data_IF_565351334540
#
_entry.id   IF_565351334540
#
_cell.length_a   1.000
_cell.length_b   1.000
_cell.length_c   1.000
_cell.angle_alpha   90.00
_cell.angle_beta   90.00
_cell.angle_gamma   90.00
#
_symmetry.space_group_name_H-M   'P 1'
#
loop_
_entity.id
_entity.type
_entity.pdbx_description
1 polymer ?
#
# COMPACT_ATOMS: atom_id res chain seq x y z
N UNK A 1 -15.89 0.53 -22.79
CA UNK A 1 -16.81 0.67 -21.97
C UNK A 1 -16.84 2.58 -22.21
N UNK A 2 -18.03 3.06 -22.19
CA UNK A 2 -17.82 4.44 -22.12
C UNK A 2 -16.82 5.41 -21.38
N UNK A 3 -16.29 6.06 -22.09
CA UNK A 3 -14.67 7.33 -21.27
C UNK A 3 -15.84 8.09 -20.17
N UNK A 4 -16.00 8.08 -19.34
CA UNK A 4 -16.30 8.74 -18.16
C UNK A 4 -16.25 10.29 -18.73
N UNK A 5 -17.63 11.11 -18.25
CA UNK A 5 -17.32 12.74 -18.37
C UNK A 5 -16.22 13.28 -17.52
N UNK A 6 -14.99 14.11 -18.27
CA UNK A 6 -14.06 14.62 -17.80
C UNK A 6 -14.42 14.95 -15.92
N UNK A 7 -15.39 15.76 -15.65
CA UNK A 7 -16.17 16.19 -14.40
C UNK A 7 -16.06 15.06 -13.47
N UNK A 8 -15.87 13.72 -13.77
CA UNK A 8 -16.55 12.93 -13.03
C UNK A 8 -15.13 12.08 -12.74
N UNK A 9 -14.20 12.15 -13.42
CA UNK A 9 -12.67 11.79 -13.01
C UNK A 9 -11.89 12.49 -12.58
N UNK A 10 -12.15 13.61 -12.41
CA UNK A 10 -11.39 14.72 -12.04
C UNK A 10 -10.74 14.80 -10.40
N UNK A 11 -9.21 14.66 -10.29
CA UNK A 11 -8.62 14.56 -9.14
C UNK A 11 -8.66 13.06 -8.85
N UNK A 12 -9.17 12.41 -9.93
CA UNK A 12 -9.01 10.98 -9.89
C UNK A 12 -7.67 10.19 -10.18
N UNK A 13 -7.13 9.09 -9.75
CA UNK A 13 -6.30 8.46 -10.48
C UNK A 13 -7.12 7.30 -11.37
N UNK A 14 -6.83 7.71 -12.63
CA UNK A 14 -7.92 6.69 -13.41
C UNK A 14 -6.86 5.77 -14.07
N UNK A 15 -7.54 4.39 -14.13
CA UNK A 15 -7.59 3.21 -14.83
C UNK A 15 -6.77 3.58 -16.36
N UNK A 16 -5.35 3.01 -16.41
CA UNK A 16 -4.99 2.78 -17.59
C UNK A 16 -4.33 1.87 -18.33
N UNK A 17 -4.96 1.26 -19.60
CA UNK A 17 -4.26 -0.56 -20.00
C UNK A 17 -4.59 -1.41 -18.64
N UNK A 18 -5.87 -1.47 -18.17
CA UNK A 18 -5.78 -2.26 -17.07
C UNK A 18 -5.16 -2.04 -15.78
N UNK A 19 -4.33 -0.55 -15.62
CA UNK A 19 -3.22 -0.93 -13.95
C UNK A 19 -3.64 0.53 -13.67
N UNK A 20 -3.83 0.91 -12.36
CA UNK A 20 -3.55 2.26 -11.87
C UNK A 20 -2.42 2.14 -10.86
N UNK A 21 -1.40 2.76 -11.00
CA UNK A 21 -0.04 3.37 -10.56
C UNK A 21 -0.10 4.66 -9.35
N UNK A 22 -0.28 4.15 -8.00
CA UNK A 22 -0.14 5.28 -7.07
C UNK A 22 0.93 5.70 -6.34
N UNK A 23 1.41 6.60 -6.28
CA UNK A 23 2.88 7.03 -5.44
C UNK A 23 2.25 7.47 -3.97
N UNK A 24 2.50 6.96 -2.81
CA UNK A 24 2.39 6.65 -1.75
C UNK A 24 1.77 8.15 -0.79
N UNK A 25 2.53 9.20 -1.45
CA UNK A 25 2.50 10.26 -1.02
C UNK A 25 1.29 11.52 -1.54
N UNK A 26 0.72 10.23 -2.62
CA UNK A 26 -0.35 10.93 -3.48
C UNK A 26 -1.86 10.40 -2.88
N UNK A 27 -2.32 10.82 -1.54
CA UNK A 27 -3.31 10.43 -0.56
C UNK A 27 -4.06 11.50 -1.03
N UNK A 28 -4.96 11.47 -1.23
CA UNK A 28 -6.44 12.10 -1.11
C UNK A 28 -6.99 11.90 0.64
N UNK A 29 -6.93 11.45 1.58
CA UNK A 29 -6.79 11.58 2.47
C UNK A 29 -6.16 10.54 3.61
N UNK A 30 -6.09 11.57 4.75
CA UNK A 30 -5.08 11.23 5.77
C UNK A 30 -5.67 10.80 6.82
N UNK A 31 -5.82 9.59 7.85
CA UNK A 31 -6.47 9.50 8.84
C UNK A 31 -5.36 9.03 10.14
N UNK A 32 -5.33 9.78 10.91
CA UNK A 32 -4.40 9.71 12.48
C UNK A 32 -5.05 9.74 13.80
N UNK A 33 -4.43 8.89 14.47
CA UNK A 33 -4.98 8.89 16.10
C UNK A 33 -3.46 9.79 16.81
N UNK A 34 -4.04 9.47 18.46
CA UNK A 34 -3.06 10.40 18.82
C UNK A 34 -1.94 9.96 18.98
N UNK A 35 -2.18 7.81 18.89
CA UNK A 35 -0.68 6.90 19.20
C UNK A 35 0.02 6.71 17.91
N UNK A 36 -0.55 7.14 16.87
CA UNK A 36 -0.01 6.60 15.52
C UNK A 36 -0.02 7.90 14.54
N UNK A 37 1.02 8.96 14.62
CA UNK A 37 0.99 9.64 12.75
C UNK A 37 2.02 9.07 12.07
N UNK A 38 1.30 9.33 10.66
CA UNK A 38 2.34 9.09 9.28
C UNK A 38 3.42 10.35 9.09
N UNK A 39 4.61 9.75 8.54
CA UNK A 39 5.11 10.72 8.41
C UNK A 39 5.70 10.81 7.11
N UNK A 40 5.28 11.71 6.01
CA UNK A 40 5.94 11.51 4.75
C UNK A 40 7.49 12.05 4.82
N UNK A 41 8.28 10.90 4.02
CA UNK A 41 9.64 11.20 4.21
C UNK A 41 10.09 11.36 2.55
N UNK A 42 10.70 12.12 2.19
CA UNK A 42 10.98 13.25 1.45
C UNK A 42 12.46 12.57 0.39
N UNK A 43 12.58 12.54 -0.64
CA UNK A 43 13.96 11.52 -1.58
C UNK A 43 14.26 10.25 -1.47
N UNK A 44 12.92 9.86 -1.00
CA UNK A 44 13.51 8.04 -0.27
C UNK A 44 12.30 7.42 -1.32
N UNK A 45 12.65 6.24 -1.86
CA UNK A 45 12.29 5.05 -2.54
C UNK A 45 12.29 5.80 -4.50
N UNK A 46 11.30 5.19 -5.04
CA UNK A 46 11.56 5.22 -5.89
C UNK A 46 10.95 6.25 -7.27
N UNK A 47 9.55 6.99 -6.18
CA UNK A 47 8.92 7.83 -6.76
C UNK A 47 9.96 9.67 -5.60
N UNK A 48 10.18 9.33 -5.37
CA UNK A 48 11.38 10.57 -4.55
C UNK A 48 10.55 10.70 -3.02
N UNK A 49 9.72 10.04 -2.80
CA UNK A 49 8.64 10.47 -1.61
C UNK A 49 7.63 8.77 -0.80
N UNK A 50 8.08 8.73 -0.19
CA UNK A 50 7.48 7.69 0.95
C UNK A 50 6.68 8.01 2.04
N UNK A 51 5.78 6.95 2.53
CA UNK A 51 5.06 7.40 3.69
C UNK A 51 5.40 6.46 4.34
N UNK A 52 5.56 6.61 5.95
CA UNK A 52 5.86 6.34 6.97
C UNK A 52 4.76 5.67 8.05
N UNK A 53 3.95 4.41 8.08
CA UNK A 53 2.61 4.41 8.66
C UNK A 53 2.90 4.44 10.17
N UNK A 54 2.95 5.16 11.14
CA UNK A 54 3.65 4.83 12.23
C UNK A 54 4.97 5.24 12.66
N UNK A 55 5.48 5.90 13.56
CA UNK A 55 7.02 5.64 14.14
C UNK A 55 7.20 4.52 14.76
N UNK A 56 8.32 4.01 14.33
CA UNK A 56 8.85 3.33 14.73
C UNK A 56 8.49 2.85 16.49
N UNK A 57 8.01 3.18 17.36
CA UNK A 57 7.95 3.48 18.74
C UNK A 57 6.62 3.72 18.84
N UNK A 58 5.79 3.44 17.82
CA UNK A 58 4.54 3.76 18.14
C UNK A 58 3.63 2.79 18.60
N UNK A 59 2.28 2.32 18.79
CA UNK A 59 1.65 1.00 19.28
C UNK A 59 1.32 0.55 18.13
N UNK A 60 1.26 -0.77 18.06
CA UNK A 60 0.56 -1.62 17.32
C UNK A 60 -0.88 -1.48 17.28
N UNK A 61 -1.92 -1.32 15.97
CA UNK A 61 -2.94 -1.01 15.53
C UNK A 61 -3.59 -2.18 15.14
N UNK A 62 -4.84 -2.32 15.06
CA UNK A 62 -6.01 -3.29 14.78
C UNK A 62 -6.51 -2.97 13.81
N UNK A 63 -6.03 -3.27 12.62
CA UNK A 63 -6.71 -2.75 10.95
C UNK A 63 -7.89 -2.84 10.82
N UNK A 64 -8.96 -3.57 11.62
CA UNK A 64 -10.59 -3.44 11.17
C UNK A 64 -10.93 -2.52 12.13
N UNK A 65 -10.29 -1.60 12.74
CA UNK A 65 -11.12 -0.57 14.01
C UNK A 65 -11.46 0.47 13.21
N UNK A 66 -12.62 1.13 13.75
CA UNK A 66 -12.71 2.34 13.29
C UNK A 66 -12.12 3.22 13.10
N UNK A 67 -11.38 3.47 13.90
CA UNK A 67 -10.50 4.98 13.85
C UNK A 67 -8.89 4.67 13.77
N UNK A 68 -8.75 3.37 12.96
CA UNK A 68 -7.17 2.77 12.68
C UNK A 68 -6.66 3.92 11.77
N UNK A 69 -5.84 4.49 12.01
CA UNK A 69 -4.73 5.16 11.24
C UNK A 69 -4.62 4.79 9.48
N UNK A 70 -5.23 5.41 8.44
CA UNK A 70 -4.97 5.01 6.83
C UNK A 70 -4.78 6.27 5.84
N UNK A 71 -4.21 5.49 4.81
CA UNK A 71 -4.07 6.49 3.58
C UNK A 71 -5.57 6.10 3.10
N UNK A 72 -6.06 7.01 2.33
CA UNK A 72 -6.92 6.81 1.15
C UNK A 72 -6.53 7.35 -0.40
N UNK A 73 -7.02 7.03 -1.52
CA UNK A 73 -6.47 7.03 -2.42
C UNK A 73 -7.65 6.54 -3.15
N UNK A 74 -8.06 7.69 -3.96
CA UNK A 74 -9.47 7.84 -5.06
C UNK A 74 -8.79 7.44 -6.43
N UNK A 75 -9.46 6.18 -6.74
CA UNK A 75 -9.29 6.13 -7.97
C UNK A 75 -10.47 5.66 -9.19
N UNK A 76 -10.29 5.58 -9.98
CA UNK A 76 -11.81 5.06 -11.29
C UNK A 76 -11.10 3.87 -11.96
N UNK A 77 -11.99 2.84 -11.92
CA UNK A 77 -11.91 1.98 -12.71
C UNK A 77 -12.68 1.47 -13.91
N UNK A 78 -12.55 0.92 -15.37
CA UNK A 78 -13.16 0.67 -16.17
C UNK A 78 -13.31 -0.82 -16.34
N UNK A 79 -13.15 -1.22 -15.24
CA UNK A 79 -12.68 -2.89 -14.25
C UNK A 79 -13.09 -3.35 -13.46
N UNK A 80 -14.23 -4.63 -13.78
CA UNK A 80 -14.36 -5.16 -12.32
C UNK A 80 -14.11 -6.76 -12.17
N UNK A 81 -14.35 -7.25 -11.02
CA UNK A 81 -13.71 -8.45 -11.06
C UNK A 81 -12.48 -8.40 -9.84
N UNK A 82 -12.12 -9.22 -10.04
CA UNK A 82 -10.69 -9.46 -8.94
C UNK A 82 -9.84 -8.33 -9.31
N UNK A 83 -9.03 -7.57 -8.84
CA UNK A 83 -7.67 -6.82 -8.64
C UNK A 83 -7.03 -6.90 -7.78
N UNK A 84 -5.68 -7.58 -8.64
CA UNK A 84 -4.13 -7.58 -7.53
C UNK A 84 -4.10 -5.99 -7.01
N UNK A 85 -4.02 -6.13 -6.00
CA UNK A 85 -3.55 -4.75 -4.84
C UNK A 85 -2.00 -5.33 -4.59
N UNK A 86 -0.92 -4.22 -5.29
CA UNK A 86 0.35 -4.74 -4.81
C UNK A 86 1.12 -3.65 -4.13
N UNK A 87 1.58 -3.64 -2.80
CA UNK A 87 2.11 -2.38 -2.34
C UNK A 87 3.47 -2.53 -2.50
N UNK A 88 3.68 -1.22 -2.58
CA UNK A 88 5.79 -1.70 -2.57
C UNK A 88 6.18 -0.99 -1.31
N UNK A 89 6.81 -1.04 -0.74
CA UNK A 89 7.11 -0.75 0.35
C UNK A 89 9.46 -0.68 0.93
N UNK A 90 9.42 -0.02 1.64
CA UNK A 90 10.89 -0.10 2.09
C UNK A 90 11.10 -1.60 2.62
N UNK A 91 12.05 -2.22 2.77
CA UNK A 91 12.93 -3.30 3.05
C UNK A 91 12.71 -3.20 4.57
N UNK A 92 11.76 -3.48 5.58
CA UNK A 92 12.39 -3.03 6.95
C UNK A 92 12.41 -4.58 8.08
N UNK A 93 12.73 -4.06 9.11
CA UNK A 93 13.21 -5.07 9.89
C UNK A 93 11.79 -4.93 11.08
N UNK A 94 11.72 -6.22 11.77
CA UNK A 94 10.30 -5.97 12.16
C UNK A 94 10.26 -5.85 13.91
N UNK A 95 9.84 -4.42 13.96
CA UNK A 95 9.36 -3.65 15.03
C UNK A 95 9.14 -3.59 16.57
N UNK A 96 8.31 -5.24 16.62
CA UNK A 96 7.51 -5.63 17.61
C UNK A 96 8.23 -5.79 18.84
N UNK A 97 8.32 -4.84 19.64
CA UNK A 97 9.41 -5.22 20.96
C UNK A 97 9.10 -7.10 21.94
N UNK A 98 8.08 -7.30 21.41
CA UNK A 98 7.81 -9.00 22.60
C UNK A 98 8.79 -10.36 21.27
N UNK A 99 9.71 -9.42 20.63
CA UNK A 99 10.72 -10.53 20.17
C UNK A 99 11.87 -9.74 19.77
N UNK A 100 13.03 -9.86 20.64
CA UNK A 100 14.31 -9.40 20.37
C UNK A 100 15.15 -10.44 19.48
N UNK A 101 15.50 -10.45 18.64
CA UNK A 101 16.05 -11.11 17.74
C UNK A 101 15.84 -12.89 17.94
N UNK A 102 14.66 -12.91 17.18
CA UNK A 102 14.44 -14.29 16.59
C UNK A 102 15.00 -14.88 15.44
N UNK A 103 15.92 -15.50 15.56
CA UNK A 103 16.74 -16.35 14.70
C UNK A 103 16.16 -17.96 14.26
N UNK A 104 14.38 -17.87 14.98
CA UNK A 104 14.18 -19.31 14.28
C UNK A 104 12.36 -18.92 14.54
N UNK A 105 11.99 -19.25 13.09
CA UNK A 105 10.33 -19.92 13.44
C UNK A 105 9.30 -19.29 13.65
N UNK A 106 9.26 -18.00 14.21
CA UNK A 106 8.39 -17.19 14.69
C UNK A 106 8.05 -15.91 13.77
N UNK A 107 6.81 -15.42 13.75
CA UNK A 107 6.06 -14.45 12.77
C UNK A 107 6.88 -13.45 13.08
N UNK A 108 8.19 -12.73 12.66
CA UNK A 108 8.38 -11.67 13.40
C UNK A 108 7.92 -10.98 11.73
N UNK A 109 6.79 -10.75 11.15
CA UNK A 109 5.82 -10.21 10.34
C UNK A 109 5.83 -9.21 10.61
N UNK A 110 5.76 -8.02 10.17
CA UNK A 110 4.97 -6.48 9.97
C UNK A 110 3.75 -6.80 9.19
N UNK A 111 2.45 -6.62 9.85
CA UNK A 111 1.29 -6.84 9.23
C UNK A 111 0.67 -4.81 9.31
N UNK A 112 0.10 -4.89 7.52
CA UNK A 112 -0.32 -3.82 7.75
C UNK A 112 -1.97 -4.08 7.46
N UNK A 113 -2.71 -3.27 6.91
CA UNK A 113 -4.29 -3.68 6.12
C UNK A 113 -4.24 -2.73 4.73
N UNK A 114 -5.28 -3.70 4.23
CA UNK A 114 -5.38 -3.37 2.70
C UNK A 114 -7.22 -3.11 2.74
N UNK A 115 -7.61 -2.60 1.92
CA UNK A 115 -9.13 -2.89 1.28
C UNK A 115 -9.34 -1.52 0.39
N UNK A 116 -10.59 -2.03 -0.21
CA UNK A 116 -11.17 -1.36 -1.13
C UNK A 116 -12.58 -1.02 -0.53
N UNK A 117 -13.26 0.38 -1.02
CA UNK A 117 -14.26 0.90 -0.49
C UNK A 117 -14.46 0.68 0.96
N UNK A 118 -15.56 -0.41 1.36
CA UNK A 118 -16.27 -0.46 3.01
C UNK A 118 -15.84 -2.09 2.52
N UNK A 119 -15.44 -2.69 1.53
CA UNK A 119 -14.80 -4.32 1.68
C UNK A 119 -14.07 -4.62 2.52
N UNK A 120 -13.78 -6.09 2.80
CA UNK A 120 -12.85 -6.63 3.46
C UNK A 120 -11.86 -5.97 3.82
N UNK A 121 -10.95 -5.82 4.98
CA UNK A 121 -9.37 -5.75 5.81
C UNK A 121 -8.96 -7.24 5.24
N UNK A 122 -7.87 -6.68 4.11
CA UNK A 122 -6.97 -8.36 4.05
C UNK A 122 -5.55 -7.36 5.19
N UNK A 123 -5.11 -8.52 5.57
CA UNK A 123 -3.48 -7.94 6.49
C UNK A 123 -2.74 -8.94 6.24
N UNK A 124 -1.55 -8.06 4.72
CA UNK A 124 -0.97 -9.11 4.25
C UNK A 124 0.43 -8.39 5.31
N UNK A 125 1.62 -9.41 4.88
CA UNK A 125 2.96 -8.82 5.74
C UNK A 125 3.75 -8.36 5.39
N UNK A 126 4.95 -7.78 5.54
CA UNK A 126 5.99 -7.30 5.04
C UNK A 126 7.31 -7.50 4.88
N UNK A 127 7.73 -8.16 6.18
CA UNK A 127 9.13 -8.39 6.97
C UNK A 127 9.45 -10.04 6.25
N UNK A 128 10.57 -10.27 6.14
CA UNK A 128 11.25 -11.98 6.21
C UNK A 128 11.82 -11.76 7.46
N UNK A 129 12.41 -12.79 8.10
CA UNK A 129 13.54 -12.92 9.01
C UNK A 129 15.25 -12.67 8.22
N UNK A 130 15.72 -11.57 8.76
CA UNK A 130 17.19 -12.31 8.41
C UNK A 130 17.75 -13.10 7.98
N UNK A 131 18.28 -13.20 7.03
CA UNK A 131 18.71 -14.12 5.87
C UNK A 131 18.16 -14.89 5.01
N UNK A 132 16.95 -14.69 5.45
CA UNK A 132 16.24 -15.34 4.16
C UNK A 132 16.50 -15.00 2.81
N UNK A 133 16.27 -16.24 2.05
CA UNK A 133 16.12 -15.69 0.48
C UNK A 133 15.34 -14.36 0.64
N UNK A 134 14.49 -14.20 0.80
CA UNK A 134 12.92 -12.95 0.28
C UNK A 134 13.29 -11.86 1.24
N UNK A 135 14.56 -12.11 2.29
CA UNK A 135 14.87 -10.48 3.00
C UNK A 135 16.33 -9.93 1.64
N UNK A 136 17.44 -10.97 1.50
CA UNK A 136 18.28 -10.37 0.27
C UNK A 136 17.91 -10.20 -0.67
N UNK A 137 16.26 -10.57 -1.41
CA UNK A 137 15.76 -10.17 -2.54
C UNK A 137 15.11 -8.91 -2.27
N UNK A 138 14.64 -8.42 -1.37
CA UNK A 138 13.96 -7.55 -1.07
C UNK A 138 15.04 -6.07 -0.35
N UNK A 139 16.05 -6.62 -0.14
CA UNK A 139 17.37 -5.60 0.55
C UNK A 139 18.23 -5.08 -0.67
N UNK A 140 18.07 -6.69 -1.61
CA UNK A 140 19.04 -5.75 -2.97
C UNK A 140 17.51 -4.85 -3.98
N UNK A 141 17.02 -4.87 -3.79
CA UNK A 141 15.71 -4.31 -4.94
C UNK A 141 15.27 -2.98 -3.99
N UNK A 142 16.00 -3.14 -2.84
CA UNK A 142 15.66 -1.48 -1.96
C UNK A 142 14.22 -1.65 -1.66
N UNK A 143 13.34 -2.70 -1.57
CA UNK A 143 11.87 -2.82 -1.79
C UNK A 143 11.65 -4.01 -1.52
N UNK A 144 10.10 -4.27 -0.95
CA UNK A 144 9.51 -5.09 -0.61
C UNK A 144 8.27 -5.32 -1.51
N UNK A 145 7.82 -6.17 -1.96
CA UNK A 145 6.72 -6.07 -2.66
C UNK A 145 5.97 -7.09 -2.05
N UNK A 146 4.67 -6.79 -2.12
CA UNK A 146 3.53 -7.65 -1.11
C UNK A 146 2.02 -7.70 -2.21
N UNK A 147 1.35 -9.17 -2.75
CA UNK A 147 0.40 -8.66 -3.47
C UNK A 147 -0.67 -9.02 -2.66
N UNK A 148 -1.96 -8.19 -2.50
CA UNK A 148 -3.11 -8.87 -2.16
C UNK A 148 -4.37 -8.41 -3.13
N UNK A 149 -5.16 -9.88 -3.28
CA UNK A 149 -6.14 -9.50 -4.28
C UNK A 149 -7.77 -9.49 -3.57
N UNK A 150 -7.92 -8.93 -4.18
CA UNK A 150 -9.59 -7.96 -3.79
C UNK A 150 -10.44 -8.16 -4.82
N UNK A 151 -11.33 -7.30 -4.86
CA UNK A 151 -12.39 -7.35 -5.50
C UNK A 151 -13.45 -6.43 -5.49
N UNK A 152 -13.29 -5.78 -7.37
CA UNK A 152 -14.81 -4.63 -7.10
C UNK A 152 -15.55 -5.26 -7.90
N UNK A 153 -16.93 -4.61 -7.36
CA UNK A 153 -18.16 -5.31 -7.95
C UNK A 153 -18.22 -4.75 -9.51
N UNK A 154 -18.16 -3.28 -9.69
CA UNK A 154 -18.82 -2.82 -10.75
C UNK A 154 -17.40 -1.23 -11.15
N UNK A 155 -17.40 -1.14 -12.52
CA UNK A 155 -16.41 -0.04 -12.83
C UNK A 155 -17.08 1.26 -11.94
N UNK A 156 -16.39 2.20 -11.78
CA UNK A 156 -16.72 3.34 -11.60
C UNK A 156 -15.48 3.81 -10.46
N UNK A 157 -15.86 5.25 -9.51
CA UNK A 157 -15.18 5.64 -8.79
C UNK A 157 -14.44 4.74 -7.10
N UNK A 158 -13.68 4.52 -6.79
CA UNK A 158 -13.24 3.37 -5.44
C UNK A 158 -12.22 4.32 -4.77
N UNK A 159 -12.24 3.59 -3.69
CA UNK A 159 -11.54 4.06 -2.63
C UNK A 159 -10.33 3.01 -2.31
N UNK A 160 -8.86 2.90 -2.60
CA UNK A 160 -7.75 1.94 -1.61
C UNK A 160 -6.92 2.54 -0.49
N UNK A 161 -7.45 1.36 0.52
CA UNK A 161 -7.03 2.12 1.74
C UNK A 161 -6.18 1.27 2.31
N UNK A 162 -5.02 2.08 2.95
CA UNK A 162 -3.61 1.14 3.30
C UNK A 162 -3.51 1.82 4.85
N UNK A 163 -3.92 0.76 5.47
CA UNK A 163 -4.39 0.84 6.91
C UNK A 163 -2.96 0.41 7.88
N UNK A 164 -2.71 1.38 8.73
CA UNK A 164 -1.49 1.16 9.86
C UNK A 164 -1.98 -0.07 10.48
N UNK A 165 -1.11 -0.96 10.71
CA UNK A 165 -1.10 -2.34 11.59
C UNK A 165 0.15 -1.95 12.30
N UNK A 166 1.13 -3.06 12.09
CA UNK A 166 2.48 -3.36 13.04
C UNK A 166 3.24 -1.23 12.57
N UNK A 167 3.87 -0.65 13.31
CA UNK A 167 4.33 0.48 13.44
C UNK A 167 5.54 0.49 12.36
N UNK A 168 6.12 1.47 11.85
CA UNK A 168 7.44 1.78 10.62
C UNK A 168 6.96 1.09 9.43
N UNK A 169 6.02 0.95 8.98
CA UNK A 169 5.60 0.28 7.84
C UNK A 169 5.99 1.63 6.91
N UNK A 170 6.63 1.51 6.04
CA UNK A 170 7.22 2.43 4.99
C UNK A 170 6.77 2.13 3.26
N UNK A 171 5.46 2.69 3.12
CA UNK A 171 4.98 2.24 1.86
C UNK A 171 5.55 3.44 0.49
N UNK A 172 5.92 3.42 -0.27
CA UNK A 172 6.33 4.17 -1.51
C UNK A 172 5.86 3.97 -2.97
N UNK A 173 4.64 3.11 -3.23
CA UNK A 173 3.60 3.04 -4.07
C UNK A 173 2.53 1.85 -3.56
N UNK A 174 1.75 2.08 -4.46
CA UNK A 174 0.11 1.38 -4.48
C UNK A 174 0.28 1.13 -6.26
N UNK A 175 0.11 -0.09 -6.33
CA UNK A 175 -0.52 -0.62 -7.98
C UNK A 175 -1.73 -1.52 -7.94
N UNK A 176 -2.69 -0.79 -8.12
CA UNK A 176 -4.17 -2.09 -8.53
C UNK A 176 -3.67 -2.66 -9.86
N UNK A 177 -3.68 -3.35 -10.35
CA UNK A 177 -3.25 -4.41 -11.55
C UNK A 177 -4.81 -5.31 -11.70
N UNK A 178 -5.82 -4.90 -13.18
CA UNK A 178 -6.94 -5.42 -13.54
C UNK A 178 -6.40 -6.51 -14.16
N UNK A 179 -4.95 -7.29 -14.85
CA UNK A 179 -4.33 -7.99 -15.32
C UNK A 179 -3.79 -7.47 -16.62
N UNK A 180 -3.36 -5.75 -16.38
CA UNK A 180 -2.39 -4.68 -17.72
C UNK A 180 -1.08 -4.51 -17.19
N UNK A 181 -0.66 -5.22 -16.13
CA UNK A 181 0.27 -4.91 -15.59
C UNK A 181 1.23 -5.39 -16.14
N UNK A 182 2.70 -4.75 -16.93
CA UNK A 182 3.88 -5.43 -17.29
C UNK A 182 4.48 -5.04 -15.82
N UNK A 183 5.37 -6.25 -15.84
CA UNK A 183 6.45 -6.31 -14.76
C UNK A 183 7.66 -5.80 -15.34
N UNK A 184 7.72 -5.22 -14.27
CA UNK A 184 8.99 -4.14 -14.37
C UNK A 184 9.79 -4.09 -12.92
N UNK A 185 10.77 -3.72 -12.81
CA UNK A 185 11.92 -3.57 -11.74
C UNK A 185 11.04 -2.82 -10.43
N UNK A 186 10.44 -1.43 -11.09
CA UNK A 186 10.56 -0.35 -9.84
C UNK A 186 8.78 -0.18 -9.90
N UNK A 187 8.45 -1.29 -10.84
CA UNK A 187 6.55 -1.23 -11.24
C UNK A 187 6.21 -0.01 -12.17
N UNK A 188 4.90 -0.09 -12.53
CA UNK A 188 4.84 0.52 -13.64
C UNK A 188 4.77 1.87 -13.24
N UNK A 189 5.00 3.25 -14.27
CA UNK A 189 5.16 4.64 -13.90
C UNK A 189 3.58 4.78 -12.63
N UNK A 190 3.97 6.18 -12.12
CA UNK A 190 3.10 6.93 -11.69
C UNK A 190 1.41 6.92 -12.97
N UNK A 191 0.67 6.70 -12.13
CA UNK A 191 -0.69 7.30 -12.91
C UNK A 191 -0.77 8.83 -12.94
N UNK A 192 -0.94 9.58 -14.24
CA UNK A 192 -1.44 10.99 -13.57
C UNK A 192 -2.57 11.24 -13.66
N UNK A 193 -3.04 11.89 -12.06
CA UNK A 193 -3.93 12.75 -11.99
C UNK A 193 -4.92 14.02 -12.99
N UNK A 194 -5.76 13.30 -13.18
CA UNK A 194 -6.71 14.53 -14.26
C UNK A 194 -7.53 15.38 -13.37
N UNK A 195 -6.82 16.73 -14.12
CA UNK A 195 -6.36 17.85 -13.38
C UNK A 195 -7.91 19.11 -13.91
#
# INVERSE_FOLDING_TARGET
PATPAPATIKGLYVEDNGCVSIPAAGFHRKFENEQVKMTLIENLGYEKEAVMMGHPLSSVQRTGGRNTPRLEYDFYSFSSGSVDVYTYMLPTFPLSADRPFAHETSSTETKYGVAIDEGPVMNPTTSSFEYAQAWYENVLKNCAVKKTTLHIDRPGKHTVKIICGDPGVVVQKIVLDFGGMKRSYAGPPPTEVIR
#
